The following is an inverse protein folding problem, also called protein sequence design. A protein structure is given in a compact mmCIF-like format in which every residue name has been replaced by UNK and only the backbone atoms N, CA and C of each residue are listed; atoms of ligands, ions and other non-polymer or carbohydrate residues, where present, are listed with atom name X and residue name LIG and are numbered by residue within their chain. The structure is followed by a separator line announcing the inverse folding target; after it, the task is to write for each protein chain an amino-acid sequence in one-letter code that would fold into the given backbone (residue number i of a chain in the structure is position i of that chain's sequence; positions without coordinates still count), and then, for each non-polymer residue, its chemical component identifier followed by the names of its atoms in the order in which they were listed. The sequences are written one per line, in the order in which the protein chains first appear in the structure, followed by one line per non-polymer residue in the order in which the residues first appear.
data_IF_077236744640
#
_entry.id   IF_077236744640
#
_cell.length_a   1.000
_cell.length_b   1.000
_cell.length_c   1.000
_cell.angle_alpha   90.00
_cell.angle_beta   90.00
_cell.angle_gamma   90.00
#
_symmetry.space_group_name_H-M   'P 1'
#
loop_
_entity.id
_entity.type
_entity.pdbx_description
1 polymer ?
#
# COMPACT_ATOMS: atom_id res chain seq x y z
N UNK A 1 4.84 4.36 0.91
CA UNK A 1 5.46 3.78 2.03
C UNK A 1 4.64 2.90 2.92
N UNK A 2 3.42 3.38 3.76
CA UNK A 2 3.04 2.77 4.92
C UNK A 2 2.13 1.55 4.12
N UNK A 3 1.09 1.97 3.05
CA UNK A 3 0.64 0.91 2.40
C UNK A 3 1.18 -0.58 2.11
N UNK A 4 2.77 0.27 1.90
CA UNK A 4 3.52 -1.01 1.31
C UNK A 4 3.80 -2.11 2.87
N UNK A 5 3.66 -1.44 3.37
CA UNK A 5 4.69 -1.95 5.20
C UNK A 5 3.25 -2.78 5.42
N UNK A 6 2.13 -2.04 5.30
CA UNK A 6 0.79 -3.17 5.36
C UNK A 6 0.38 -3.87 4.83
N UNK A 7 0.82 -3.98 3.82
CA UNK A 7 0.25 -4.92 2.58
C UNK A 7 1.57 -6.28 3.17
N UNK A 8 2.94 -5.92 3.52
CA UNK A 8 3.97 -7.33 3.72
C UNK A 8 3.92 -7.43 4.92
N UNK A 9 3.00 -7.22 6.21
CA UNK A 9 2.77 -7.29 7.32
C UNK A 9 1.80 -8.53 7.35
N UNK A 10 0.43 -7.85 6.41
CA UNK A 10 -0.47 -8.69 6.37
C UNK A 10 -0.69 -10.05 5.51
N UNK A 11 0.44 -9.94 4.48
CA UNK A 11 0.96 -11.02 3.97
C UNK A 11 1.63 -12.38 4.82
N UNK A 12 2.07 -11.91 6.02
CA UNK A 12 2.23 -12.64 7.23
C UNK A 12 1.31 -13.82 8.07
N UNK A 13 0.59 -14.29 7.05
CA UNK A 13 -0.61 -14.60 8.29
C UNK A 13 -0.62 -15.65 9.26
N UNK A 14 0.58 -15.78 9.94
CA UNK A 14 0.76 -16.49 11.17
C UNK A 14 1.24 -15.58 11.93
N UNK A 15 1.47 -14.36 11.85
CA UNK A 15 1.40 -12.83 13.00
C UNK A 15 0.03 -12.90 13.61
N UNK A 16 0.64 -12.98 15.09
CA UNK A 16 -0.70 -12.46 16.16
C UNK A 16 -0.37 -11.08 16.75
N UNK A 17 -1.46 -9.55 16.86
CA UNK A 17 -2.70 -10.05 16.17
C UNK A 17 -2.87 -10.27 15.33
N UNK A 18 -3.50 -10.88 14.29
CA UNK A 18 -4.18 -11.22 12.63
C UNK A 18 -4.74 -9.45 12.22
N UNK A 19 -4.09 -9.13 10.78
CA UNK A 19 -4.56 -7.84 10.42
C UNK A 19 -5.96 -8.51 10.05
N UNK A 20 -6.97 -7.49 10.50
CA UNK A 20 -8.05 -8.02 10.09
C UNK A 20 -8.91 -6.88 8.84
N UNK A 21 -8.38 -5.86 8.38
CA UNK A 21 -8.35 -4.84 7.29
C UNK A 21 -7.50 -3.67 6.83
N UNK A 22 -7.17 -3.20 6.19
CA UNK A 22 -6.41 -2.27 5.59
C UNK A 22 -6.82 -0.79 4.57
N UNK A 23 -6.46 0.37 5.71
CA UNK A 23 -6.87 1.62 4.11
C UNK A 23 -5.30 1.77 4.34
N UNK A 24 -5.20 2.00 2.80
CA UNK A 24 -4.30 2.03 2.07
C UNK A 24 -4.58 3.14 1.29
N UNK A 25 -3.60 4.37 1.77
CA UNK A 25 -3.81 6.09 1.33
C UNK A 25 -2.78 6.13 0.27
N UNK A 26 -2.84 6.54 -0.99
CA UNK A 26 -1.85 7.19 -1.58
C UNK A 26 -0.37 6.23 -1.88
N UNK A 27 -1.58 5.04 -2.09
CA UNK A 27 -0.53 3.58 -2.21
C UNK A 27 0.94 3.45 -2.98
N UNK A 28 1.50 4.14 -2.78
CA UNK A 28 3.05 3.69 -3.51
C UNK A 28 3.67 2.41 -2.69
N UNK A 29 3.76 1.26 -3.25
CA UNK A 29 4.44 0.22 -3.16
C UNK A 29 5.63 0.26 -3.82
N UNK A 30 6.25 -0.48 -3.64
CA UNK A 30 7.62 -0.86 -4.59
C UNK A 30 7.91 0.48 -5.41
N UNK A 31 7.58 1.51 -4.54
CA UNK A 31 8.31 2.86 -5.18
C UNK A 31 10.17 2.89 -5.11
N UNK A 32 10.53 2.05 -4.31
CA UNK A 32 12.27 2.00 -4.57
C UNK A 32 12.84 1.18 -5.41
N UNK A 33 11.87 0.62 -6.37
CA UNK A 33 12.23 -0.43 -8.00
C UNK A 33 12.12 0.65 -8.63
N UNK A 34 11.38 1.77 -8.92
CA UNK A 34 10.74 2.84 -9.79
C UNK A 34 12.18 3.45 -9.53
N UNK A 35 12.21 4.33 -8.34
CA UNK A 35 13.60 5.14 -8.29
C UNK A 35 14.70 4.74 -8.60
N UNK A 36 15.08 3.68 -8.36
CA UNK A 36 16.56 3.01 -8.42
C UNK A 36 16.62 2.77 -10.18
N UNK A 37 15.23 2.02 -10.76
CA UNK A 37 15.70 2.34 -12.38
C UNK A 37 14.82 3.15 -13.27
N UNK A 38 14.76 4.39 -13.10
CA UNK A 38 14.01 5.51 -13.33
C UNK A 38 14.60 6.63 -13.09
N UNK A 39 15.17 6.99 -11.74
CA UNK A 39 15.65 8.36 -11.07
C UNK A 39 17.28 7.85 -10.77
N UNK A 40 17.35 7.28 -10.48
CA UNK A 40 19.27 6.88 -10.02
C UNK A 40 20.07 6.89 -11.18
N UNK A 41 20.95 7.63 -11.40
CA UNK A 41 21.77 7.56 -12.60
C UNK A 41 21.75 5.73 -12.95
N UNK A 42 21.94 5.46 -14.11
CA UNK A 42 22.45 4.07 -13.84
C UNK A 42 24.01 3.69 -13.71
N UNK A 43 25.18 3.96 -13.47
CA UNK A 43 26.69 4.01 -13.25
C UNK A 43 26.48 3.80 -11.71
N UNK A 44 25.62 4.47 -10.83
CA UNK A 44 25.82 3.80 -9.50
C UNK A 44 25.02 3.49 -8.90
N UNK A 45 24.12 2.57 -9.87
CA UNK A 45 23.26 0.89 -9.69
C UNK A 45 23.45 0.20 -9.09
N UNK A 46 25.03 0.06 -8.47
CA UNK A 46 25.74 -1.10 -7.61
C UNK A 46 26.71 -0.52 -6.98
N UNK A 47 26.62 1.06 -6.48
CA UNK A 47 27.58 1.49 -5.51
C UNK A 47 26.70 1.78 -4.38
N UNK A 48 27.12 0.46 -3.58
CA UNK A 48 26.49 0.69 -2.22
C UNK A 48 26.89 1.49 -1.45
N UNK A 49 27.68 2.39 -1.49
CA UNK A 49 27.98 3.73 -0.92
C UNK A 49 27.75 5.06 -1.59
N UNK A 50 27.15 4.91 -2.47
CA UNK A 50 26.05 6.05 -3.53
C UNK A 50 25.12 6.52 -2.77
N UNK A 51 24.98 7.65 -2.38
CA UNK A 51 23.76 8.47 -1.58
C UNK A 51 23.14 9.77 -2.57
N UNK A 52 22.15 8.91 -3.44
CA UNK A 52 21.33 9.95 -4.24
C UNK A 52 20.57 11.16 -3.47
N UNK A 53 20.77 12.40 -4.00
CA UNK A 53 19.91 13.33 -3.62
C UNK A 53 18.95 13.50 -4.16
N UNK A 54 17.76 12.62 -3.87
CA UNK A 54 16.68 12.86 -4.89
C UNK A 54 15.79 14.44 -4.41
N UNK A 55 15.32 14.93 -5.26
CA UNK A 55 14.79 16.27 -5.12
C UNK A 55 13.24 16.30 -4.68
N UNK A 56 13.62 17.30 -3.39
CA UNK A 56 11.72 16.90 -2.88
C UNK A 56 11.46 18.33 -2.79
N UNK A 57 9.91 18.85 -3.24
CA UNK A 57 9.39 19.96 -2.52
C UNK A 57 8.61 19.77 -0.93
N UNK A 58 9.40 19.08 -0.12
CA UNK A 58 8.89 18.46 1.21
C UNK A 58 9.75 18.28 2.38
N UNK A 59 11.01 18.53 1.49
CA UNK A 59 12.72 18.40 2.23
C UNK A 59 12.90 20.26 2.22
N UNK A 60 13.12 20.46 3.67
CA UNK A 60 14.14 21.78 3.99
C UNK A 60 15.32 22.01 2.87
N UNK A 61 16.01 21.17 2.82
CA UNK A 61 16.86 21.48 1.83
C UNK A 61 16.74 20.93 0.35
N UNK A 62 15.26 20.71 0.06
CA UNK A 62 15.26 20.89 -1.33
C UNK A 62 15.31 19.20 -1.57
N UNK A 63 15.87 18.11 -0.92
CA UNK A 63 16.11 16.84 -1.64
C UNK A 63 16.07 16.07 -0.31
N UNK A 64 15.97 14.91 -0.66
CA UNK A 64 15.88 13.74 0.84
C UNK A 64 17.07 13.28 0.02
N UNK A 65 18.41 12.30 1.12
CA UNK A 65 19.71 11.99 0.65
C UNK A 65 18.92 10.62 1.12
N UNK A 66 19.12 9.80 -0.36
CA UNK A 66 18.80 8.55 -0.49
C UNK A 66 19.81 7.23 -0.72
N UNK A 67 20.60 6.10 0.41
CA UNK A 67 21.64 5.54 0.30
C UNK A 67 21.12 4.42 -0.91
N UNK A 68 21.84 4.09 -1.94
CA UNK A 68 21.20 3.13 -3.19
C UNK A 68 21.32 1.63 -2.62
N UNK A 69 22.24 1.80 -1.70
CA UNK A 69 21.98 0.09 -0.55
C UNK A 69 20.81 0.06 -0.25
N UNK A 70 20.35 1.11 0.67
CA UNK A 70 18.55 1.42 0.86
C UNK A 70 17.77 0.43 -0.14
N UNK A 71 17.66 0.98 -1.66
CA UNK A 71 17.11 0.82 -2.80
C UNK A 71 17.42 -0.52 -3.11
N UNK A 72 18.47 -1.08 -3.54
CA UNK A 72 19.33 -2.69 -3.62
C UNK A 72 18.21 -3.73 -2.33
N UNK A 73 18.27 -3.32 -1.44
CA UNK A 73 18.06 -4.33 0.04
C UNK A 73 16.75 -3.82 -0.15
N UNK A 74 15.64 -3.35 -0.74
CA UNK A 74 14.46 -3.07 -0.40
C UNK A 74 13.90 -4.16 -1.63
N UNK A 75 14.68 -4.74 -2.54
CA UNK A 75 14.16 -5.74 -3.52
C UNK A 75 13.73 -6.80 -3.00
N UNK A 76 14.10 -7.33 -1.88
CA UNK A 76 13.49 -8.71 -1.36
C UNK A 76 12.19 -8.28 -0.99
N UNK A 77 11.20 -6.83 -0.98
CA UNK A 77 9.84 -6.74 -0.29
C UNK A 77 9.13 -6.43 -1.20
N UNK A 78 9.38 -6.32 -2.42
CA UNK A 78 8.79 -5.95 -3.69
C UNK A 78 7.10 -6.56 -3.91
N UNK A 79 6.32 -6.17 -4.45
CA UNK A 79 4.73 -7.07 -4.18
C UNK A 79 4.77 -7.28 -5.42
N UNK A 80 4.48 -6.37 -6.56
CA UNK A 80 3.87 -6.10 -8.24
C UNK A 80 5.04 -7.20 -9.18
N UNK A 81 5.74 -7.98 -8.60
CA UNK A 81 6.55 -8.92 -9.63
C UNK A 81 6.49 -10.57 -8.43
N UNK A 82 5.70 -10.46 -7.25
CA UNK A 82 5.68 -11.62 -7.07
C UNK A 82 4.08 -12.05 -7.24
N UNK A 83 3.89 -12.93 -7.97
CA UNK A 83 2.71 -13.47 -8.43
C UNK A 83 1.83 -14.45 -7.31
N UNK A 84 2.69 -14.64 -6.17
CA UNK A 84 2.27 -15.59 -5.09
C UNK A 84 1.52 -14.22 -3.98
N UNK A 85 2.35 -13.35 -4.14
CA UNK A 85 1.59 -12.15 -3.08
C UNK A 85 0.58 -12.06 -2.74
N UNK A 86 -0.36 -12.48 -1.41
CA UNK A 86 -2.07 -12.12 -1.51
C UNK A 86 -1.69 -12.06 0.33
N UNK A 87 -3.14 -11.00 0.21
CA UNK A 87 -3.61 -10.98 1.96
C UNK A 87 -4.85 -11.77 2.03
N UNK A 88 -4.89 -11.87 3.40
CA UNK A 88 -6.02 -12.57 3.88
C UNK A 88 -7.05 -11.60 4.76
N UNK A 89 -7.18 -10.37 4.54
CA UNK A 89 -7.82 -9.55 4.47
C UNK A 89 -8.36 -8.49 3.58
N UNK A 90 -9.54 -7.91 4.22
CA UNK A 90 -10.09 -6.69 3.35
C UNK A 90 -8.86 -5.63 3.00
N UNK A 91 -9.01 -5.52 2.07
CA UNK A 91 -8.14 -3.81 1.54
C UNK A 91 -9.28 -3.03 0.76
N UNK A 92 -9.34 -1.50 1.14
CA UNK A 92 -9.45 -0.20 0.72
C UNK A 92 -8.42 0.81 0.61
N UNK A 93 -8.06 0.77 -0.87
CA UNK A 93 -6.93 2.12 -1.44
C UNK A 93 -8.42 2.86 -1.37
N UNK A 94 -7.52 4.26 -1.10
CA UNK A 94 -8.05 5.51 -1.56
C UNK A 94 -6.82 6.38 -1.78
N UNK A 95 -7.14 6.70 -3.45
CA UNK A 95 -5.94 7.43 -4.02
C UNK A 95 -6.77 8.83 -4.84
N UNK A 96 -5.83 9.64 -4.63
CA UNK A 96 -5.83 11.14 -5.46
C UNK A 96 -5.98 10.86 -7.16
N UNK A 97 -6.79 11.59 -7.61
CA UNK A 97 -6.71 11.74 -8.70
C UNK A 97 -5.57 12.30 -10.18
N UNK A 98 -5.66 13.70 -8.83
CA UNK A 98 -3.90 14.46 -9.32
C UNK A 98 -2.91 14.02 -8.52
N UNK A 99 -2.66 12.75 -7.92
CA UNK A 99 -0.97 12.36 -7.56
C UNK A 99 -0.36 11.96 -8.21
N UNK A 100 0.77 13.21 -8.06
CA UNK A 100 2.01 13.59 -8.71
C UNK A 100 2.99 12.11 -8.31
N UNK A 101 3.06 12.14 -6.91
CA UNK A 101 3.99 11.25 -6.24
C UNK A 101 3.87 9.57 -6.49
N UNK A 102 2.69 9.40 -6.81
CA UNK A 102 2.22 7.94 -7.50
C UNK A 102 0.89 7.84 -8.13
N UNK A 103 1.74 7.27 -9.38
CA UNK A 103 0.62 7.49 -10.90
C UNK A 103 -0.59 6.70 -9.98
N UNK A 104 -1.87 7.52 -10.89
CA UNK A 104 -3.16 6.47 -9.95
C UNK A 104 -3.60 5.05 -10.80
N UNK A 105 -2.26 4.54 -11.88
CA UNK A 105 -2.34 3.51 -12.75
C UNK A 105 -1.23 2.10 -12.07
N UNK A 106 -0.45 2.90 -11.16
CA UNK A 106 0.50 2.52 -10.41
C UNK A 106 -0.41 1.52 -9.13
N UNK A 107 -1.52 2.55 -8.70
CA UNK A 107 -2.60 2.06 -7.66
C UNK A 107 -3.20 0.91 -8.01
N UNK A 108 -4.09 1.08 -9.45
CA UNK A 108 -4.68 0.29 -10.42
C UNK A 108 -4.01 -0.83 -10.69
N UNK A 109 -2.96 -1.22 -10.78
CA UNK A 109 -2.36 -2.06 -10.85
C UNK A 109 -2.03 -3.17 -9.82
N UNK A 110 -1.88 -2.94 -8.88
CA UNK A 110 -1.43 -2.94 -7.37
C UNK A 110 -2.45 -3.75 -7.35
N UNK A 111 -3.95 -2.99 -7.03
CA UNK A 111 -5.36 -3.51 -6.85
C UNK A 111 -5.85 -4.98 -7.76
N UNK A 112 -5.38 -4.70 -9.09
CA UNK A 112 -5.63 -5.77 -10.35
C UNK A 112 -4.96 -7.19 -9.76
N UNK A 113 -3.70 -7.12 -9.20
CA UNK A 113 -2.65 -8.28 -8.92
C UNK A 113 -3.14 -8.37 -7.62
N UNK A 114 -3.98 -7.63 -6.77
CA UNK A 114 -4.37 -8.65 -5.25
C UNK A 114 -5.81 -8.73 -5.28
N UNK A 115 -6.94 -8.31 -6.23
CA UNK A 115 -8.02 -9.15 -6.97
C UNK A 115 -7.45 -10.64 -7.64
N UNK A 116 -6.58 -10.89 -8.11
CA UNK A 116 -6.13 -12.30 -8.88
C UNK A 116 -6.02 -12.70 -7.74
N UNK A 117 -4.89 -12.79 -6.66
CA UNK A 117 -4.38 -13.86 -5.60
C UNK A 117 -5.06 -13.68 -4.22
N UNK A 118 -5.88 -12.52 -4.16
CA UNK A 118 -6.56 -12.72 -2.52
C UNK A 118 -8.15 -12.90 -2.85
N UNK A 119 -8.52 -13.77 -1.67
CA UNK A 119 -10.42 -13.99 -1.55
C UNK A 119 -11.14 -13.03 -1.08
N UNK A 120 -10.67 -12.06 -0.91
CA UNK A 120 -11.25 -11.19 0.25
C UNK A 120 -11.54 -9.95 -0.75
N UNK A 121 -11.84 -9.05 -0.36
CA UNK A 121 -12.51 -7.37 -1.03
C UNK A 121 -11.21 -6.53 -1.30
N UNK A 122 -11.09 -6.59 -2.00
CA UNK A 122 -9.99 -5.62 -2.92
C UNK A 122 -10.67 -4.30 -3.43
N UNK A 123 -10.82 -2.90 -2.98
CA UNK A 123 -11.45 -1.82 -3.51
C UNK A 123 -10.41 -0.57 -3.90
N UNK A 124 -10.53 0.32 -4.73
CA UNK A 124 -10.01 1.47 -4.91
C UNK A 124 -11.28 2.77 -5.08
N UNK A 125 -11.14 3.27 -4.17
CA UNK A 125 -12.07 4.84 -4.03
C UNK A 125 -10.84 5.78 -4.75
N UNK A 126 -11.04 6.53 -5.69
CA UNK A 126 -10.31 7.78 -6.48
C UNK A 126 -11.29 8.93 -6.27
N UNK A 127 -9.97 10.17 -5.64
CA UNK A 127 -10.95 10.95 -4.93
C UNK A 127 -10.31 11.87 -6.11
N UNK A 128 -11.64 12.56 -6.76
CA UNK A 128 -11.27 13.94 -7.87
C UNK A 128 -10.53 15.51 -7.12
N UNK A 129 -9.50 15.22 -7.94
CA UNK A 129 -8.47 16.54 -7.24
C UNK A 129 -7.93 16.52 -6.67
N UNK A 130 -7.85 15.02 -6.16
CA UNK A 130 -6.67 14.20 -4.65
C UNK A 130 -5.77 14.58 -4.68
N UNK A 131 -4.76 15.33 -4.03
CA UNK A 131 -3.36 14.86 -4.65
C UNK A 131 -2.78 13.66 -3.61
N UNK A 132 -1.64 13.35 -3.54
CA UNK A 132 -1.01 12.49 -2.99
C UNK A 132 -1.00 12.76 -1.12
N UNK A 133 -1.56 13.79 -0.55
CA UNK A 133 -1.29 14.17 0.56
C UNK A 133 -2.82 13.32 1.10
N UNK A 134 -3.77 13.78 0.47
CA UNK A 134 -5.44 13.60 0.70
C UNK A 134 -5.94 14.02 2.07
N UNK A 135 -5.67 15.59 2.14
CA UNK A 135 -5.31 16.36 3.52
C UNK A 135 -6.68 16.92 3.67
N UNK A 136 -7.64 17.58 2.60
CA UNK A 136 -8.43 18.46 2.34
C UNK A 136 -9.83 18.34 3.28
N UNK A 137 -9.96 18.64 4.41
CA UNK A 137 -11.43 18.68 4.85
C UNK A 137 -12.31 17.47 4.21
N UNK A 138 -12.72 17.23 3.18
CA UNK A 138 -13.46 16.22 2.27
C UNK A 138 -12.97 14.69 2.35
N UNK A 139 -11.53 15.09 2.31
CA UNK A 139 -10.31 13.82 1.59
C UNK A 139 -10.65 13.14 3.15
N UNK A 140 -10.39 13.59 3.90
CA UNK A 140 -9.97 13.40 5.59
C UNK A 140 -11.94 12.95 5.92
N UNK A 141 -12.44 13.13 5.60
CA UNK A 141 -14.27 12.80 5.57
C UNK A 141 -14.19 11.56 4.84
N UNK A 142 -14.01 11.05 3.71
CA UNK A 142 -13.67 9.93 2.92
C UNK A 142 -12.93 8.91 3.70
N UNK A 143 -12.05 9.18 4.09
CA UNK A 143 -11.02 8.59 4.79
C UNK A 143 -11.81 7.50 5.90
N UNK A 144 -12.43 8.87 6.81
CA UNK A 144 -13.01 8.21 8.10
C UNK A 144 -14.31 7.27 7.99
N UNK A 145 -14.95 7.56 6.76
CA UNK A 145 -16.06 7.13 6.42
C UNK A 145 -15.68 6.22 5.78
N UNK A 146 -15.13 5.45 5.22
CA UNK A 146 -14.29 4.45 4.69
C UNK A 146 -13.77 3.37 6.02
N UNK A 147 -12.53 3.92 6.89
CA UNK A 147 -12.84 3.23 8.16
C UNK A 147 -13.52 2.47 8.40
N UNK A 148 -14.39 3.23 8.76
CA UNK A 148 -15.48 2.98 10.10
C UNK A 148 -16.14 2.17 8.94
N UNK A 149 -16.57 1.94 7.42
CA UNK A 149 -17.18 0.82 6.66
C UNK A 149 -16.34 -0.47 7.09
N UNK A 150 -15.31 -0.29 6.77
CA UNK A 150 -14.45 -1.66 6.68
C UNK A 150 -14.33 -2.00 8.02
N UNK A 151 -14.42 -1.31 9.36
CA UNK A 151 -14.20 -1.87 10.55
C UNK A 151 -15.70 -2.77 10.89
N UNK A 152 -17.09 -2.11 10.46
CA UNK A 152 -18.13 -2.95 10.70
C UNK A 152 -18.00 -4.38 9.90
N UNK A 153 -17.47 -4.07 8.24
CA UNK A 153 -17.35 -4.78 7.70
C UNK A 153 -16.93 -6.52 8.05
N UNK A 154 -15.45 -6.02 8.83
CA UNK A 154 -14.71 -6.65 9.47
C UNK A 154 -15.50 -7.50 10.59
N UNK A 155 -16.51 -6.73 11.87
CA UNK A 155 -17.13 -7.44 12.67
C UNK A 155 -18.12 -8.33 11.93
N UNK A 156 -18.56 -7.77 11.28
CA UNK A 156 -20.12 -8.93 10.31
C UNK A 156 -19.54 -10.21 10.09
N UNK A 157 -17.64 -10.15 9.14
CA UNK A 157 -17.48 -11.34 9.22
C UNK A 157 -17.16 -12.15 10.33
N UNK A 158 -16.81 -11.57 11.33
CA UNK A 158 -16.31 -12.63 12.46
C UNK A 158 -17.65 -13.23 12.94
N UNK A 159 -18.45 -12.05 13.04
CA UNK A 159 -19.91 -12.97 13.81
C UNK A 159 -20.70 -14.09 12.25
N UNK A 160 -20.25 -13.72 11.07
CA UNK A 160 -21.13 -14.94 10.50
C UNK A 160 -20.02 -16.09 10.72
N UNK A 161 -18.70 -15.98 11.00
CA UNK A 161 -18.01 -17.41 11.17
C UNK A 161 -18.28 -18.00 12.42
N UNK A 162 -17.81 -17.01 13.45
CA UNK A 162 -18.30 -18.29 15.02
C UNK A 162 -19.83 -18.59 14.86
N UNK A 163 -20.96 -18.09 14.13
CA UNK A 163 -22.24 -18.68 14.21
C UNK A 163 -22.00 -19.92 13.27
N UNK A 164 -21.52 -19.94 12.37
CA UNK A 164 -21.26 -20.83 11.08
C UNK A 164 -20.37 -21.93 11.86
N UNK A 165 -19.35 -21.56 12.78
CA UNK A 165 -19.25 -22.76 13.37
C UNK A 165 -19.83 -23.42 14.29
N UNK A 166 -20.37 -22.75 15.42
CA UNK A 166 -21.62 -22.80 16.58
C UNK A 166 -22.67 -23.90 15.62
N UNK A 167 -22.92 -23.88 14.22
CA UNK A 167 -24.44 -24.14 13.47
C UNK A 167 -23.71 -25.47 12.89
N UNK A 168 -22.00 -25.86 12.98
CA UNK A 168 -21.91 -27.27 12.03
C UNK A 168 -21.59 -27.75 13.69
N UNK A 169 -21.30 -27.58 14.34
CA UNK A 169 -21.67 -28.72 15.64
C UNK A 169 -21.91 -28.88 16.82
N UNK A 170 -23.84 -28.44 16.01
CA UNK A 170 -24.50 -29.01 17.00
C UNK A 170 -25.84 -30.37 15.25
#
# INVERSE_FOLDING_TARGET
MGTWLALLIASKSKLRPQVKGIIGIGAGVDFTERWLTQEVPPIHHQDLNYVWRRPSAYAPEGYYSIPVRFLLESRNALILPDKHFHVECPVQFIHGHDDKDVPLTHVQQLRNRLIATSSTRISLEVIKHGDHRLSRPQDLLCISQRILELVKECEDSENRSSNALKAFLQ
#
